data_IF_420124548122
#
_entry.id   IF_420124548122
#
_cell.length_a   1.000
_cell.length_b   1.000
_cell.length_c   1.000
_cell.angle_alpha   90.00
_cell.angle_beta   90.00
_cell.angle_gamma   90.00
#
_symmetry.space_group_name_H-M   'P 1'
#
loop_
_entity.id
_entity.type
_entity.pdbx_description
1 polymer ?
2 branched ?
3 branched ?
4 branched ?
5 non-polymer ?
6 water ?
#
# COMPACT_ATOMS: atom_id res chain seq x y z
N UNK A 42 -6.76 14.88 -5.54
CA UNK A 42 -5.93 13.73 -5.89
C UNK A 42 -4.53 14.16 -6.32
N UNK A 43 -3.86 14.93 -5.47
CA UNK A 43 -2.50 15.40 -5.74
C UNK A 43 -1.52 14.33 -5.28
N UNK A 44 -0.86 13.68 -6.25
CA UNK A 44 0.13 12.64 -5.98
C UNK A 44 0.95 12.53 -7.26
N UNK A 45 2.27 12.72 -7.14
CA UNK A 45 3.12 12.73 -8.41
C UNK A 45 3.56 11.42 -8.65
N UNK A 46 2.60 10.57 -8.97
CA UNK A 46 2.85 9.19 -9.37
C UNK A 46 1.61 8.76 -10.03
N UNK A 47 1.68 8.19 -11.20
CA UNK A 47 0.53 7.71 -11.94
C UNK A 47 0.35 6.22 -11.61
N UNK A 48 -0.82 5.87 -11.08
CA UNK A 48 -1.19 4.48 -10.83
C UNK A 48 -2.09 3.94 -11.93
N UNK A 49 -1.81 4.31 -13.17
CA UNK A 49 -2.57 3.80 -14.30
C UNK A 49 -2.13 2.38 -14.63
N UNK A 50 -3.03 1.64 -15.27
CA UNK A 50 -2.82 0.23 -15.54
C UNK A 50 -1.75 0.04 -16.61
N UNK A 51 -1.26 -1.20 -16.76
CA UNK A 51 -0.28 -1.48 -17.83
C UNK A 51 -0.93 -1.88 -19.15
N UNK A 52 -0.33 -1.38 -20.23
CA UNK A 52 -0.71 -1.85 -21.57
C UNK A 52 0.06 -3.11 -21.94
N UNK A 53 1.31 -3.22 -21.48
CA UNK A 53 2.19 -4.31 -21.89
C UNK A 53 1.86 -5.63 -21.20
N UNK A 54 1.44 -5.57 -19.94
CA UNK A 54 1.42 -6.72 -19.05
C UNK A 54 0.01 -7.26 -18.86
N UNK A 55 -0.17 -8.32 -18.07
CA UNK A 55 -1.51 -8.66 -17.59
C UNK A 55 -2.08 -7.56 -16.72
N UNK A 56 -3.39 -7.53 -16.51
CA UNK A 56 -4.02 -6.49 -15.69
C UNK A 56 -4.29 -6.88 -14.25
N UNK A 57 -3.89 -8.08 -13.82
CA UNK A 57 -4.17 -8.55 -12.47
C UNK A 57 -2.96 -9.34 -11.98
N UNK A 58 -2.26 -8.79 -10.99
CA UNK A 58 -1.04 -9.39 -10.46
C UNK A 58 -1.13 -9.46 -8.94
N UNK A 59 -0.06 -9.98 -8.33
CA UNK A 59 0.09 -10.04 -6.88
C UNK A 59 1.32 -9.23 -6.52
N UNK A 60 1.15 -8.21 -5.68
CA UNK A 60 2.26 -7.36 -5.28
C UNK A 60 2.16 -7.07 -3.79
N UNK A 61 2.89 -6.07 -3.31
CA UNK A 61 2.96 -5.77 -1.89
C UNK A 61 2.68 -4.29 -1.64
N UNK A 62 2.30 -4.00 -0.40
CA UNK A 62 2.01 -2.67 0.07
C UNK A 62 2.81 -2.42 1.33
N UNK A 63 3.41 -1.25 1.44
CA UNK A 63 4.24 -0.91 2.59
C UNK A 63 3.38 -0.29 3.68
N UNK A 64 3.32 -0.94 4.84
CA UNK A 64 2.53 -0.46 5.97
C UNK A 64 3.45 -0.15 7.14
N UNK A 65 3.09 0.89 7.88
CA UNK A 65 3.86 1.31 9.03
C UNK A 65 3.05 1.08 10.29
N UNK A 66 3.64 0.38 11.26
CA UNK A 66 2.98 0.14 12.53
C UNK A 66 2.63 1.47 13.19
N UNK A 67 1.38 1.63 13.58
CA UNK A 67 0.89 2.91 14.05
C UNK A 67 0.63 2.89 15.55
N UNK A 68 0.53 4.09 16.12
CA UNK A 68 0.88 4.34 17.51
C UNK A 68 -0.13 3.63 18.41
N UNK A 69 -1.42 4.00 18.44
CA UNK A 69 -2.33 3.34 19.41
C UNK A 69 -2.91 1.99 19.05
N UNK A 70 -3.36 1.72 17.88
CA UNK A 70 -4.32 0.68 17.53
C UNK A 70 -3.69 -0.31 16.56
N UNK A 71 -2.47 -0.08 16.09
CA UNK A 71 -1.85 -0.92 15.09
C UNK A 71 -0.41 -1.20 15.50
N UNK A 72 -0.25 -1.93 16.59
CA UNK A 72 1.05 -2.36 17.07
C UNK A 72 1.17 -3.87 17.14
N UNK A 73 0.17 -4.61 16.67
CA UNK A 73 0.29 -6.05 16.49
C UNK A 73 -0.08 -6.43 15.07
N UNK A 74 0.58 -7.48 14.58
CA UNK A 74 0.29 -8.01 13.25
C UNK A 74 -1.16 -8.47 13.13
N UNK A 75 -1.77 -8.94 14.22
CA UNK A 75 -3.17 -9.33 14.15
C UNK A 75 -4.06 -8.12 13.90
N UNK A 76 -3.74 -6.98 14.52
CA UNK A 76 -4.55 -5.77 14.34
C UNK A 76 -4.44 -5.24 12.92
N UNK A 77 -3.24 -5.25 12.34
CA UNK A 77 -3.07 -4.80 10.97
C UNK A 77 -3.72 -5.77 10.00
N UNK A 78 -3.59 -7.07 10.27
CA UNK A 78 -4.20 -8.06 9.38
C UNK A 78 -5.72 -7.97 9.36
N UNK A 79 -6.33 -7.40 10.40
CA UNK A 79 -7.80 -7.33 10.45
C UNK A 79 -8.36 -6.40 9.38
N UNK A 80 -7.58 -5.42 8.91
CA UNK A 80 -8.05 -4.49 7.89
C UNK A 80 -7.55 -4.85 6.50
N UNK A 81 -6.77 -5.92 6.36
CA UNK A 81 -6.34 -6.41 5.06
C UNK A 81 -6.91 -7.78 4.72
N UNK A 82 -7.65 -8.41 5.63
CA UNK A 82 -8.30 -9.71 5.39
C UNK A 82 -7.27 -10.77 4.98
N UNK A 83 -6.36 -11.06 5.90
CA UNK A 83 -5.40 -12.14 5.74
C UNK A 83 -4.77 -12.43 7.09
N UNK A 84 -4.02 -13.51 7.16
CA UNK A 84 -3.45 -13.91 8.42
C UNK A 84 -2.22 -13.08 8.76
N UNK A 85 -1.94 -12.85 10.05
CA UNK A 85 -0.70 -12.17 10.43
C UNK A 85 0.56 -12.96 10.06
N UNK A 86 0.44 -14.24 9.73
CA UNK A 86 1.60 -14.99 9.27
C UNK A 86 2.11 -14.47 7.94
N UNK A 87 1.21 -14.21 7.00
CA UNK A 87 1.63 -13.71 5.69
C UNK A 87 2.34 -12.36 5.83
N UNK A 88 1.83 -11.49 6.71
CA UNK A 88 2.48 -10.23 6.96
C UNK A 88 3.85 -10.45 7.60
N UNK A 89 3.95 -11.37 8.55
CA UNK A 89 5.24 -11.64 9.16
C UNK A 89 6.23 -12.18 8.14
N UNK A 90 5.80 -13.13 7.30
CA UNK A 90 6.70 -13.70 6.31
C UNK A 90 7.02 -12.71 5.19
N UNK A 91 6.13 -11.75 4.91
CA UNK A 91 6.46 -10.76 3.89
C UNK A 91 7.36 -9.66 4.44
N UNK A 92 7.13 -9.27 5.70
CA UNK A 92 7.94 -8.24 6.33
C UNK A 92 9.26 -8.76 6.87
N UNK A 93 9.54 -10.06 6.69
CA UNK A 93 10.76 -10.69 7.18
C UNK A 93 10.87 -10.57 8.71
N UNK A 94 9.81 -11.02 9.38
CA UNK A 94 9.67 -10.91 10.83
C UNK A 94 9.77 -12.30 11.44
N UNK A 95 10.56 -12.43 12.51
CA UNK A 95 10.80 -13.72 13.15
C UNK A 95 9.65 -14.10 14.07
N UNK A 96 9.22 -13.16 14.91
CA UNK A 96 8.21 -13.41 15.94
C UNK A 96 6.88 -12.80 15.51
N UNK A 97 5.92 -13.65 15.17
CA UNK A 97 4.64 -13.17 14.67
C UNK A 97 3.89 -12.39 15.74
N UNK A 98 3.96 -12.84 16.99
CA UNK A 98 3.25 -12.21 18.09
C UNK A 98 4.02 -11.06 18.73
N UNK A 99 5.25 -10.80 18.28
CA UNK A 99 6.03 -9.72 18.87
C UNK A 99 5.37 -8.38 18.62
N UNK A 100 5.19 -7.61 19.70
CA UNK A 100 4.61 -6.29 19.58
C UNK A 100 5.46 -5.41 18.67
N UNK A 101 4.80 -4.56 17.89
CA UNK A 101 5.48 -3.71 16.92
C UNK A 101 5.85 -2.36 17.53
N UNK A 102 6.71 -1.64 16.82
CA UNK A 102 7.18 -0.32 17.24
C UNK A 102 6.50 0.72 16.35
N UNK A 103 6.13 1.89 16.87
CA UNK A 103 5.62 2.95 15.98
C UNK A 103 6.58 3.20 14.83
N UNK A 104 6.01 3.39 13.64
CA UNK A 104 6.73 3.59 12.39
C UNK A 104 7.66 2.43 12.05
N UNK A 105 7.34 1.23 12.52
CA UNK A 105 8.02 0.04 12.02
C UNK A 105 7.43 -0.33 10.67
N UNK A 106 8.32 -0.56 9.69
CA UNK A 106 7.87 -0.77 8.32
C UNK A 106 7.55 -2.24 8.09
N UNK A 107 6.37 -2.50 7.52
CA UNK A 107 5.88 -3.83 7.18
C UNK A 107 5.61 -3.91 5.68
N UNK A 108 5.37 -5.13 5.20
CA UNK A 108 4.92 -5.38 3.84
C UNK A 108 3.71 -6.29 3.88
N UNK A 109 2.65 -5.89 3.21
CA UNK A 109 1.37 -6.62 3.26
C UNK A 109 1.09 -7.17 1.87
N UNK A 110 0.91 -8.48 1.72
CA UNK A 110 0.52 -9.03 0.43
C UNK A 110 -0.81 -8.45 -0.03
N UNK A 111 -0.96 -8.32 -1.35
CA UNK A 111 -2.09 -7.60 -1.93
C UNK A 111 -2.27 -8.10 -3.36
N UNK A 112 -3.53 -8.18 -3.78
CA UNK A 112 -3.88 -8.53 -5.15
C UNK A 112 -4.26 -7.26 -5.90
N UNK A 113 -3.48 -6.91 -6.92
CA UNK A 113 -3.66 -5.69 -7.69
C UNK A 113 -4.49 -5.99 -8.93
N UNK A 114 -5.57 -5.23 -9.12
CA UNK A 114 -6.41 -5.39 -10.28
C UNK A 114 -6.68 -4.04 -10.94
N UNK A 115 -7.05 -4.11 -12.22
CA UNK A 115 -7.27 -2.91 -13.03
C UNK A 115 -8.76 -2.60 -13.10
N UNK A 116 -9.12 -1.35 -12.79
CA UNK A 116 -10.51 -0.89 -12.83
C UNK A 116 -10.57 0.52 -13.42
N UNK A 117 -11.15 0.64 -14.61
CA UNK A 117 -11.29 1.92 -15.30
C UNK A 117 -9.94 2.59 -15.57
N UNK A 118 -9.05 1.87 -16.24
CA UNK A 118 -7.68 2.24 -16.60
C UNK A 118 -6.81 2.53 -15.41
N UNK A 119 -7.33 2.33 -14.21
CA UNK A 119 -6.67 2.67 -12.96
C UNK A 119 -6.64 1.34 -12.20
N UNK A 120 -5.57 1.12 -11.44
CA UNK A 120 -5.37 -0.15 -10.74
C UNK A 120 -5.43 0.06 -9.24
N UNK A 121 -6.17 -0.81 -8.56
CA UNK A 121 -6.35 -0.76 -7.12
C UNK A 121 -6.35 -2.18 -6.56
N UNK A 122 -6.26 -2.27 -5.23
CA UNK A 122 -6.40 -3.52 -4.51
C UNK A 122 -7.74 -3.47 -3.78
N UNK A 123 -8.71 -4.21 -4.28
CA UNK A 123 -10.04 -4.21 -3.68
C UNK A 123 -9.99 -5.00 -2.37
N UNK A 124 -10.29 -4.33 -1.27
CA UNK A 124 -10.16 -4.92 0.06
C UNK A 124 -11.45 -4.65 0.84
N UNK A 125 -12.05 -5.73 1.35
CA UNK A 125 -13.30 -5.63 2.10
C UNK A 125 -13.03 -5.25 3.55
N UNK A 126 -13.84 -4.33 4.08
CA UNK A 126 -13.65 -3.86 5.44
C UNK A 126 -15.01 -3.63 6.09
N UNK A 127 -15.13 -4.05 7.35
CA UNK A 127 -16.36 -3.91 8.11
C UNK A 127 -16.33 -2.62 8.91
N UNK A 128 -17.40 -1.83 8.83
CA UNK A 128 -17.45 -0.55 9.49
C UNK A 128 -17.56 -0.74 11.00
N UNK A 129 -16.79 0.05 11.75
CA UNK A 129 -16.84 0.09 13.20
C UNK A 129 -17.40 1.44 13.65
N UNK A 130 -17.64 1.55 14.95
CA UNK A 130 -18.22 2.77 15.51
C UNK A 130 -17.26 3.94 15.30
N UNK A 131 -17.77 5.00 14.67
CA UNK A 131 -16.97 6.18 14.41
C UNK A 131 -16.20 6.16 13.12
N UNK A 132 -16.38 5.15 12.28
CA UNK A 132 -15.66 5.07 11.02
C UNK A 132 -16.32 5.93 9.97
N UNK A 133 -15.51 6.52 9.11
CA UNK A 133 -15.98 7.14 7.87
C UNK A 133 -14.88 6.99 6.84
N UNK A 134 -15.24 7.22 5.57
CA UNK A 134 -14.28 6.99 4.50
C UNK A 134 -13.05 7.86 4.66
N UNK A 135 -13.23 9.11 5.07
CA UNK A 135 -12.12 10.03 5.21
C UNK A 135 -11.12 9.57 6.26
N UNK A 136 -11.62 9.28 7.47
CA UNK A 136 -10.76 8.90 8.59
C UNK A 136 -10.04 7.59 8.32
N UNK A 137 -10.74 6.61 7.73
CA UNK A 137 -10.10 5.37 7.34
C UNK A 137 -8.95 5.63 6.38
N UNK A 138 -9.13 6.58 5.46
CA UNK A 138 -8.10 6.88 4.47
C UNK A 138 -6.81 7.35 5.14
N UNK A 139 -6.92 8.23 6.13
CA UNK A 139 -5.74 8.89 6.69
C UNK A 139 -5.26 8.27 7.99
N UNK A 140 -5.97 7.27 8.52
CA UNK A 140 -5.54 6.62 9.77
C UNK A 140 -5.37 5.12 9.56
N UNK A 141 -6.45 4.36 9.48
CA UNK A 141 -6.33 2.92 9.39
C UNK A 141 -5.54 2.51 8.17
N UNK A 142 -5.86 3.09 7.01
CA UNK A 142 -5.17 2.75 5.78
C UNK A 142 -4.03 3.71 5.45
N UNK A 143 -3.69 4.60 6.39
CA UNK A 143 -2.55 5.50 6.36
C UNK A 143 -2.12 6.08 5.02
N UNK A 144 -3.08 6.55 4.23
CA UNK A 144 -2.81 7.34 3.03
C UNK A 144 -2.34 6.42 1.90
N UNK A 145 -2.61 5.13 2.02
CA UNK A 145 -2.55 4.20 0.91
C UNK A 145 -3.83 4.23 0.06
N UNK A 146 -4.72 5.18 0.34
CA UNK A 146 -5.97 5.35 -0.37
C UNK A 146 -6.45 6.78 -0.19
N UNK A 147 -7.33 7.21 -1.09
CA UNK A 147 -7.96 8.51 -1.03
C UNK A 147 -9.37 8.39 -0.48
N UNK A 148 -9.82 9.44 0.19
CA UNK A 148 -11.25 9.54 0.43
C UNK A 148 -12.02 9.54 -0.89
N UNK A 149 -11.49 10.23 -1.90
CA UNK A 149 -12.18 10.33 -3.18
C UNK A 149 -12.32 8.96 -3.84
N UNK A 150 -11.22 8.21 -3.89
CA UNK A 150 -11.28 6.87 -4.48
C UNK A 150 -12.10 5.92 -3.61
N UNK A 151 -11.96 6.04 -2.29
CA UNK A 151 -12.79 5.29 -1.35
C UNK A 151 -14.26 5.55 -1.62
N UNK A 152 -14.62 6.82 -1.81
CA UNK A 152 -16.00 7.18 -2.12
C UNK A 152 -16.46 6.58 -3.44
N UNK A 153 -15.68 6.80 -4.51
CA UNK A 153 -16.07 6.31 -5.82
C UNK A 153 -16.11 4.78 -5.88
N UNK A 154 -15.36 4.11 -5.00
CA UNK A 154 -15.41 2.66 -4.92
C UNK A 154 -16.71 2.16 -4.30
N UNK A 155 -17.41 3.01 -3.56
CA UNK A 155 -18.68 2.67 -2.92
C UNK A 155 -19.69 3.76 -3.29
N UNK A 156 -20.10 3.81 -4.55
CA UNK A 156 -20.92 4.95 -5.00
C UNK A 156 -22.30 5.00 -4.38
N UNK A 157 -22.89 3.84 -4.05
CA UNK A 157 -24.24 3.80 -3.51
C UNK A 157 -24.28 3.85 -1.99
N UNK A 158 -23.12 3.87 -1.33
CA UNK A 158 -23.04 4.02 0.12
C UNK A 158 -22.67 5.45 0.48
N UNK A 159 -22.90 5.79 1.75
CA UNK A 159 -22.60 7.15 2.19
C UNK A 159 -21.25 7.21 2.88
N UNK A 160 -20.48 8.26 2.62
CA UNK A 160 -19.15 8.38 3.24
C UNK A 160 -19.15 8.76 4.70
N UNK A 161 -20.04 9.68 5.11
CA UNK A 161 -20.01 10.21 6.47
C UNK A 161 -20.59 9.27 7.52
N UNK A 162 -21.86 8.89 7.37
CA UNK A 162 -22.50 7.96 8.29
C UNK A 162 -22.73 6.65 7.54
N UNK A 163 -22.67 5.54 8.28
CA UNK A 163 -22.86 4.21 7.70
C UNK A 163 -23.03 3.18 8.80
N UNK A 164 -24.02 2.29 8.71
CA UNK A 164 -24.33 1.41 9.84
C UNK A 164 -23.20 0.46 10.17
N UNK A 165 -23.29 -0.10 11.38
CA UNK A 165 -22.24 -0.96 11.89
C UNK A 165 -22.16 -2.26 11.11
N UNK A 166 -20.96 -2.83 11.06
CA UNK A 166 -20.68 -4.14 10.46
C UNK A 166 -21.06 -4.20 8.98
N UNK A 167 -21.33 -3.07 8.35
CA UNK A 167 -21.62 -3.07 6.92
C UNK A 167 -20.29 -3.07 6.20
N UNK A 168 -20.18 -3.87 5.15
CA UNK A 168 -18.90 -4.06 4.47
C UNK A 168 -18.72 -3.03 3.36
N UNK A 169 -17.50 -2.48 3.29
CA UNK A 169 -17.11 -1.52 2.27
C UNK A 169 -15.86 -2.04 1.56
N UNK A 170 -15.58 -1.46 0.40
CA UNK A 170 -14.48 -1.88 -0.47
C UNK A 170 -13.41 -0.81 -0.49
N UNK A 171 -12.34 -1.05 0.26
CA UNK A 171 -11.23 -0.10 0.38
C UNK A 171 -10.34 -0.22 -0.84
N UNK A 172 -10.15 0.84 -1.63
CA UNK A 172 -9.26 0.75 -2.78
C UNK A 172 -7.87 1.27 -2.45
N UNK A 173 -6.88 0.39 -2.47
CA UNK A 173 -5.50 0.76 -2.22
C UNK A 173 -4.75 0.92 -3.53
N UNK A 174 -3.94 1.97 -3.60
CA UNK A 174 -3.11 2.19 -4.78
C UNK A 174 -2.11 1.06 -4.97
N UNK A 175 -1.96 0.61 -6.21
CA UNK A 175 -0.98 -0.39 -6.59
C UNK A 175 -0.85 -0.34 -8.11
N UNK A 176 0.05 -1.15 -8.64
CA UNK A 176 0.30 -1.17 -10.07
C UNK A 176 1.05 -2.44 -10.44
N UNK A 177 0.65 -3.08 -11.55
CA UNK A 177 1.36 -4.25 -12.05
C UNK A 177 2.52 -3.82 -12.95
N UNK A 178 3.61 -4.59 -12.98
CA UNK A 178 4.82 -4.15 -13.70
C UNK A 178 4.61 -4.22 -15.20
N UNK A 179 5.19 -3.25 -15.91
CA UNK A 179 5.16 -3.27 -17.36
C UNK A 179 6.02 -4.42 -17.88
N UNK A 180 5.70 -4.88 -19.09
CA UNK A 180 6.46 -5.99 -19.66
C UNK A 180 7.94 -5.62 -19.79
N UNK A 181 8.23 -4.35 -20.07
CA UNK A 181 9.62 -3.90 -20.06
C UNK A 181 10.25 -4.04 -18.68
N UNK A 182 9.47 -3.82 -17.62
CA UNK A 182 9.98 -4.07 -16.28
C UNK A 182 10.11 -5.56 -16.01
N UNK A 183 9.18 -6.36 -16.55
CA UNK A 183 9.23 -7.80 -16.35
C UNK A 183 10.40 -8.43 -17.09
N UNK A 184 10.93 -7.77 -18.13
CA UNK A 184 12.09 -8.30 -18.81
C UNK A 184 13.31 -8.33 -17.89
N UNK A 185 13.53 -7.27 -17.12
CA UNK A 185 14.60 -7.22 -16.15
C UNK A 185 14.15 -7.93 -14.87
N UNK A 186 14.91 -7.73 -13.80
CA UNK A 186 14.65 -8.41 -12.54
C UNK A 186 13.31 -8.07 -11.89
N UNK A 187 12.62 -7.03 -12.36
CA UNK A 187 11.49 -6.49 -11.64
C UNK A 187 10.33 -7.47 -11.64
N UNK A 188 9.83 -7.80 -10.45
CA UNK A 188 8.64 -8.63 -10.30
C UNK A 188 7.53 -7.96 -9.49
N UNK A 189 7.85 -6.92 -8.70
CA UNK A 189 6.86 -6.23 -7.89
C UNK A 189 7.09 -4.74 -7.94
N UNK A 190 6.00 -3.98 -8.06
CA UNK A 190 6.00 -2.55 -7.79
C UNK A 190 5.31 -2.37 -6.43
N UNK A 191 6.10 -2.07 -5.42
CA UNK A 191 5.60 -2.02 -4.05
C UNK A 191 5.08 -0.61 -3.76
N UNK A 192 3.85 -0.53 -3.27
CA UNK A 192 3.26 0.77 -2.98
C UNK A 192 3.78 1.28 -1.64
N UNK A 193 4.30 2.50 -1.65
CA UNK A 193 4.94 3.06 -0.47
C UNK A 193 4.53 4.52 -0.32
N UNK A 194 4.07 4.87 0.87
CA UNK A 194 3.65 6.24 1.17
C UNK A 194 4.89 7.03 1.54
N UNK A 195 5.30 7.94 0.65
CA UNK A 195 6.47 8.79 0.86
C UNK A 195 6.31 9.56 2.15
N UNK A 196 7.22 9.36 3.09
CA UNK A 196 7.19 10.03 4.37
C UNK A 196 7.89 11.38 4.25
N UNK A 197 7.68 12.22 5.26
CA UNK A 197 8.34 13.52 5.30
C UNK A 197 9.83 13.34 5.53
N UNK A 198 10.63 14.15 4.85
CA UNK A 198 12.08 14.08 4.95
C UNK A 198 12.58 12.68 4.62
N UNK A 199 11.95 12.07 3.62
CA UNK A 199 12.49 10.89 2.96
C UNK A 199 13.33 11.32 1.76
N UNK A 200 14.19 10.42 1.29
CA UNK A 200 14.97 10.67 0.09
C UNK A 200 15.13 9.38 -0.68
N UNK A 201 15.56 9.51 -1.94
CA UNK A 201 15.63 8.36 -2.83
C UNK A 201 16.67 7.36 -2.33
N UNK A 202 17.82 7.86 -1.85
CA UNK A 202 18.85 6.96 -1.36
C UNK A 202 18.35 6.12 -0.18
N UNK A 203 17.63 6.75 0.75
CA UNK A 203 17.15 6.02 1.93
C UNK A 203 16.14 4.96 1.56
N UNK A 204 15.10 5.35 0.83
CA UNK A 204 14.03 4.43 0.46
C UNK A 204 14.57 3.26 -0.35
N UNK A 205 15.36 3.57 -1.39
CA UNK A 205 15.83 2.52 -2.28
C UNK A 205 16.76 1.54 -1.56
N UNK A 206 17.44 2.00 -0.51
CA UNK A 206 18.31 1.11 0.25
C UNK A 206 17.50 0.14 1.10
N UNK A 207 16.42 0.64 1.74
CA UNK A 207 15.58 -0.23 2.55
C UNK A 207 14.98 -1.35 1.72
N UNK A 208 14.53 -1.04 0.52
CA UNK A 208 13.86 -2.00 -0.35
C UNK A 208 14.83 -2.73 -1.27
N UNK A 209 16.10 -2.33 -1.31
CA UNK A 209 17.01 -2.92 -2.27
C UNK A 209 16.56 -2.71 -3.70
N UNK A 210 16.03 -1.53 -3.99
CA UNK A 210 15.53 -1.20 -5.31
C UNK A 210 16.51 -0.30 -6.05
N UNK A 211 16.50 -0.42 -7.37
CA UNK A 211 17.34 0.43 -8.21
C UNK A 211 16.74 1.83 -8.30
N UNK A 212 17.56 2.84 -8.01
CA UNK A 212 17.08 4.22 -8.03
C UNK A 212 16.57 4.61 -9.40
N UNK A 213 17.40 4.41 -10.44
CA UNK A 213 16.96 4.71 -11.81
C UNK A 213 15.66 3.98 -12.12
N UNK A 214 15.54 2.72 -11.71
CA UNK A 214 14.29 1.99 -11.91
C UNK A 214 13.18 2.64 -11.11
N UNK A 215 13.48 3.09 -9.90
CA UNK A 215 12.48 3.71 -9.05
C UNK A 215 11.99 5.02 -9.66
N UNK A 216 12.92 5.88 -10.11
CA UNK A 216 12.55 7.18 -10.66
C UNK A 216 11.98 7.07 -12.06
N UNK A 217 12.30 6.01 -12.81
CA UNK A 217 11.65 5.81 -14.09
C UNK A 217 10.17 5.51 -13.93
N UNK A 218 9.80 4.88 -12.81
CA UNK A 218 8.41 4.53 -12.56
C UNK A 218 7.62 5.70 -11.99
N UNK A 219 8.29 6.66 -11.36
CA UNK A 219 7.62 7.79 -10.73
C UNK A 219 7.85 9.12 -11.44
N UNK A 220 9.03 9.33 -12.04
CA UNK A 220 9.46 10.59 -12.66
C UNK A 220 9.18 11.94 -12.00
N UNK A 221 9.49 12.04 -10.71
CA UNK A 221 9.46 13.30 -9.99
C UNK A 221 10.46 13.34 -8.84
N UNK A 222 10.84 14.54 -8.43
CA UNK A 222 11.86 14.72 -7.40
C UNK A 222 11.39 14.36 -6.00
N UNK A 223 10.13 13.96 -5.85
CA UNK A 223 9.59 13.53 -4.55
C UNK A 223 9.43 14.74 -3.64
N UNK A 224 9.24 15.92 -4.25
CA UNK A 224 9.13 17.17 -3.52
C UNK A 224 7.70 17.54 -3.16
N UNK A 225 6.71 16.78 -3.65
CA UNK A 225 5.30 17.08 -3.41
C UNK A 225 4.51 15.79 -3.27
N UNK A 226 5.14 14.75 -2.70
CA UNK A 226 4.49 13.47 -2.48
C UNK A 226 4.54 13.05 -1.01
N UNK A 227 4.80 14.00 -0.10
CA UNK A 227 4.80 13.66 1.31
C UNK A 227 3.41 13.19 1.74
N UNK A 228 3.37 12.06 2.46
CA UNK A 228 2.12 11.43 2.88
C UNK A 228 1.27 11.04 1.67
N UNK A 229 1.94 10.73 0.56
CA UNK A 229 1.31 10.25 -0.66
C UNK A 229 1.97 8.95 -1.13
N UNK A 230 1.21 8.13 -1.85
CA UNK A 230 1.67 6.81 -2.26
C UNK A 230 2.49 6.90 -3.54
N UNK A 231 3.68 6.29 -3.51
CA UNK A 231 4.51 6.13 -4.71
C UNK A 231 4.84 4.67 -4.90
N UNK A 232 5.62 4.35 -5.92
CA UNK A 232 5.92 2.98 -6.29
C UNK A 232 7.41 2.66 -6.20
N UNK A 233 7.73 1.55 -5.54
CA UNK A 233 9.10 1.04 -5.48
C UNK A 233 9.16 -0.22 -6.33
N UNK A 234 9.81 -0.19 -7.50
CA UNK A 234 9.99 -1.42 -8.29
C UNK A 234 11.15 -2.24 -7.73
N UNK A 235 10.85 -3.46 -7.28
CA UNK A 235 11.89 -4.33 -6.75
C UNK A 235 12.06 -5.51 -7.69
N UNK A 236 13.25 -6.09 -7.63
CA UNK A 236 13.53 -7.33 -8.33
C UNK A 236 13.07 -8.54 -7.53
N UNK A 237 13.13 -8.44 -6.20
CA UNK A 237 12.65 -9.49 -5.32
C UNK A 237 12.17 -8.85 -4.02
N UNK A 238 11.38 -9.61 -3.28
CA UNK A 238 10.90 -9.16 -1.98
C UNK A 238 12.07 -8.85 -1.06
N UNK A 239 12.23 -7.61 -0.60
CA UNK A 239 13.42 -7.27 0.19
C UNK A 239 13.34 -7.80 1.60
N UNK A 240 14.52 -8.12 2.14
CA UNK A 240 14.66 -8.50 3.53
C UNK A 240 14.76 -7.24 4.38
N UNK A 241 13.68 -6.92 5.08
CA UNK A 241 13.64 -5.69 5.84
C UNK A 241 14.45 -5.83 7.14
N UNK A 242 14.83 -4.69 7.69
CA UNK A 242 15.45 -4.64 9.01
C UNK A 242 14.36 -4.72 10.07
N UNK A 243 14.44 -5.73 10.93
CA UNK A 243 13.43 -5.95 11.95
C UNK A 243 14.08 -6.15 13.31
N UNK A 244 13.44 -5.66 14.39
CA UNK A 244 13.94 -5.80 15.75
C UNK A 244 13.94 -7.25 16.25
X LIG B 1 -5.63 -3.67 18.63
X LIG B 1 -4.90 -3.09 19.84
X LIG B 1 -5.86 -3.01 21.03
X LIG B 1 -7.11 -2.23 20.65
X LIG B 1 -7.74 -2.80 19.38
X LIG B 1 -8.89 -1.95 18.86
X LIG B 1 -2.53 -3.67 19.65
X LIG B 1 -1.43 -4.57 20.11
X LIG B 1 -3.73 -3.89 20.17
X LIG B 1 -5.19 -2.39 22.12
X LIG B 1 -8.09 -2.36 21.68
X LIG B 1 -6.76 -2.86 18.32
X LIG B 1 -8.60 -1.38 17.60
X LIG B 1 -2.32 -2.78 18.83
X LIG B 2 -8.03 -1.29 22.64
X LIG B 2 -9.48 -0.97 23.05
X LIG B 2 -9.50 0.05 24.19
X LIG B 2 -8.63 -0.43 25.35
X LIG B 2 -7.23 -0.73 24.84
X LIG B 2 -6.33 -1.31 25.92
X LIG B 2 -11.28 -1.16 21.40
X LIG B 2 -11.97 -0.51 20.23
X LIG B 2 -10.25 -0.49 21.92
X LIG B 2 -10.84 0.24 24.62
X LIG B 2 -8.58 0.56 26.37
X LIG B 2 -7.29 -1.71 23.79
X LIG B 2 -5.24 -2.01 25.34
X LIG B 2 -11.65 -2.25 21.85
X LIG B 3 -9.30 0.07 27.51
X LIG B 3 -8.41 0.02 28.77
X LIG B 3 -9.20 -0.54 29.96
X LIG B 3 -10.59 0.16 30.09
X LIG B 3 -11.36 0.13 28.74
X LIG B 3 -12.71 0.86 28.78
X LIG B 3 -7.94 1.32 29.15
X LIG B 3 -8.46 -0.46 31.17
X LIG B 3 -11.37 -0.49 31.10
X LIG B 3 -10.53 0.76 27.74
X LIG B 3 -13.48 0.50 27.63
X LIG C 1 -14.77 -5.57 -4.53
X LIG C 1 -15.67 -5.24 -5.71
X LIG C 1 -17.13 -5.56 -5.40
X LIG C 1 -17.29 -6.98 -4.89
X LIG C 1 -16.34 -7.23 -3.72
X LIG C 1 -16.34 -8.65 -3.23
X LIG C 1 -14.91 -3.45 -7.22
X LIG C 1 -14.85 -1.97 -7.45
X LIG C 1 -15.51 -3.85 -6.10
X LIG C 1 -17.91 -5.39 -6.58
X LIG C 1 -18.64 -7.17 -4.46
X LIG C 1 -14.99 -6.93 -4.13
X LIG C 1 -15.16 -8.99 -2.51
X LIG C 1 -14.44 -4.25 -8.02
X LIG C 2 -19.23 -8.40 -4.94
X LIG C 2 -20.43 -8.71 -4.07
X LIG C 2 -21.07 -10.03 -4.49
X LIG C 2 -21.43 -9.97 -5.96
X LIG C 2 -20.19 -9.60 -6.79
X LIG C 2 -20.49 -9.42 -8.26
X LIG C 2 -20.30 -7.73 -1.82
X LIG C 2 -21.03 -6.55 -2.40
X LIG C 2 -20.06 -8.74 -2.66
X LIG C 2 -22.24 -10.27 -3.71
X LIG C 2 -21.95 -11.23 -6.40
X LIG C 2 -19.63 -8.37 -6.33
X LIG C 2 -21.83 -9.76 -8.56
X LIG C 2 -19.98 -7.78 -0.64
X LIG D 1 -2.02 11.03 5.98
X LIG D 1 -1.37 11.10 7.36
X LIG D 1 -1.91 12.29 8.15
X LIG D 1 -1.89 13.58 7.32
X LIG D 1 -2.45 13.35 5.92
X LIG D 1 -2.22 14.53 5.01
X LIG D 1 -0.63 9.00 8.39
X LIG D 1 -1.06 7.78 9.17
X LIG D 1 -1.61 9.87 8.09
X LIG D 1 -1.10 12.43 9.31
X LIG D 1 -2.76 14.55 7.90
X LIG D 1 -1.80 12.23 5.31
X LIG D 1 -3.14 14.55 3.93
X LIG D 1 0.52 9.18 8.05
X LIG D 2 -2.22 15.20 9.07
X LIG D 2 -2.54 16.68 9.05
X LIG D 2 -2.01 17.34 10.32
X LIG D 2 -2.52 16.62 11.56
X LIG D 2 -2.26 15.11 11.46
X LIG D 2 -2.91 14.33 12.57
X LIG D 2 -2.74 17.60 6.79
X LIG D 2 -2.03 18.28 5.66
X LIG D 2 -2.00 17.33 7.87
X LIG D 2 -2.41 18.71 10.33
X LIG D 2 -1.82 17.11 12.69
X LIG D 2 -2.78 14.60 10.22
X LIG D 2 -4.29 14.13 12.31
X LIG D 2 -3.94 17.32 6.74
X LIG D 3 -2.59 18.09 13.40
X LIG D 3 -2.21 17.94 14.86
X LIG D 3 -2.86 19.00 15.75
X LIG D 3 -2.82 20.41 15.08
X LIG D 3 -3.19 20.37 13.57
X LIG D 3 -2.97 21.70 12.84
X LIG D 3 -0.80 18.08 15.02
X LIG D 3 -2.18 19.12 17.02
X LIG D 3 -3.68 21.30 15.79
X LIG D 3 -2.36 19.39 12.94
X LIG D 3 -2.83 21.41 11.45
X LIG D 4 -2.58 18.25 18.12
X LIG D 4 -2.05 16.78 17.99
X LIG D 4 -2.46 15.93 19.19
X LIG D 4 -2.98 16.83 20.34
X LIG D 4 -4.19 17.67 19.88
X LIG D 4 -4.55 18.76 20.89
X LIG D 4 -0.62 16.73 17.96
X LIG D 4 -1.39 15.12 19.65
X LIG D 4 -3.34 16.05 21.45
X LIG D 4 -3.94 18.29 18.55
X LIG D 4 -5.81 19.31 20.49
X LIG E 1 2.34 14.20 7.09
X LIG E 1 2.20 15.73 7.23
X LIG E 1 2.90 16.22 8.50
X LIG E 1 2.43 15.45 9.72
X LIG E 1 2.54 13.94 9.49
X LIG E 1 1.93 13.13 10.62
X LIG E 1 1.98 16.74 5.00
X LIG E 1 2.68 17.44 3.88
X LIG E 1 2.72 16.41 6.06
X LIG E 1 2.65 17.60 8.67
X LIG E 1 3.26 15.81 10.82
X LIG E 1 1.84 13.56 8.29
X LIG E 1 2.38 11.78 10.59
X LIG E 1 0.78 16.46 4.94
X LIG E 2 2.52 16.57 11.81
X LIG E 2 3.29 16.50 13.11
X LIG E 2 2.51 17.22 14.20
X LIG E 2 2.27 18.67 13.79
X LIG E 2 1.60 18.74 12.41
X LIG E 2 1.55 20.15 11.87
X LIG E 2 4.78 14.69 13.83
X LIG E 2 5.89 15.71 13.82
X LIG E 2 3.56 15.13 13.49
X LIG E 2 3.22 17.16 15.43
X LIG E 2 1.47 19.34 14.76
X LIG E 2 2.30 17.96 11.44
X LIG E 2 2.86 20.70 11.78
X LIG E 2 4.98 13.52 14.13
X LIG F 1 1.50 11.11 -15.34
X LIG F 1 2.10 12.09 -14.33
X LIG F 1 2.70 13.30 -15.05
X LIG F 1 2.06 13.54 -16.41
X LIG F 1 2.07 12.29 -17.30
X LIG F 1 3.18 12.31 -18.33
X LIG F 1 1.43 13.04 -12.17
X LIG F 1 0.28 13.42 -11.28
X LIG F 1 1.12 12.50 -13.36
X LIG F 1 4.10 13.11 -15.20
X LIG F 1 0.72 14.01 -16.27
X LIG F 1 2.27 11.11 -16.52
X LIG F 1 4.03 13.45 -18.18
X LIG F 1 2.59 13.24 -11.83
X LIG G 1 17.01 12.59 3.07
X LIG G 1 18.17 13.20 3.88
X LIG G 1 17.73 14.51 4.53
X LIG G 1 17.15 15.46 3.49
X LIG G 1 16.03 14.76 2.71
X LIG G 1 15.48 15.61 1.60
X LIG G 1 19.82 11.61 4.80
X LIG G 1 20.13 10.68 5.93
X LIG G 1 18.64 12.27 4.89
X LIG G 1 18.85 15.13 5.16
X LIG G 1 16.63 16.62 4.12
X LIG G 1 16.54 13.56 2.12
X LIG G 1 14.56 14.88 0.78
X LIG G 1 20.57 11.76 3.85
#
# INVERSE_FOLDING_TARGET
MLLVNQSHQGFNKEHTSKMVSAIVLYVLLAAAAHSAFAQPLYISETNFTCPVDSPPSCETYVAYRAQSPNFLSLSNISDIFNLSPLRIAKASNIEAEDKKLIPDQLLLVPVTCGCTKNHSFANITYSIKQGDNFFILSITSYQNLTNYLEFKNFNPNLSPTLLPLDTKVSVPLFCKCPSKNQLNKGIKYLITYVWQDNDNVTLVSSKFGASQVEMLAENNHNFTASTNRSVLIPVTSLPKLDQPSSNGRKSSSQNLAHHHHHH
NAG C1 C2 C3 C4 C5 C6 C7 C8 N2 O3 O4 O5 O6 O7
NAG C1 C2 C3 C4 C5 C6 C7 C8 N2 O3 O4 O5 O6 O7
BMA C1 C2 C3 C4 C5 C6 O2 O3 O4 O5 O6
NAG C1 C2 C3 C4 C5 C6 C7 C8 N2 O3 O4 O5 O6 O7
NAG C1 C2 C3 C4 C5 C6 C7 C8 N2 O3 O4 O5 O6 O7
NAG C1 C2 C3 C4 C5 C6 C7 C8 N2 O3 O4 O5 O6 O7
NAG C1 C2 C3 C4 C5 C6 C7 C8 N2 O3 O4 O5 O6 O7
BMA C1 C2 C3 C4 C5 C6 O2 O3 O4 O5 O6
MAN C1 C2 C3 C4 C5 C6 O2 O3 O4 O5 O6
NAG C1 C2 C3 C4 C5 C6 C7 C8 N2 O3 O4 O5 O6 O7
NAG C1 C2 C3 C4 C5 C6 C7 C8 N2 O3 O4 O5 O6 O7
NAG C1 C2 C3 C4 C5 C6 C7 C8 N2 O3 O4 O5 O6 O7
NAG C1 C2 C3 C4 C5 C6 C7 C8 N2 O3 O4 O5 O6 O7
#
